data_IF_467488624652
#
_entry.id   IF_467488624652
#
_cell.length_a   1.000
_cell.length_b   1.000
_cell.length_c   1.000
_cell.angle_alpha   90.00
_cell.angle_beta   90.00
_cell.angle_gamma   90.00
#
_symmetry.space_group_name_H-M   'P 1'
#
loop_
_entity.id
_entity.type
_entity.pdbx_description
1 polymer ?
#
# COMPACT_ATOMS: atom_id res chain seq x y z
N UNK A 1 16.83 -4.49 -13.99
CA UNK A 1 17.11 -4.80 -13.07
C UNK A 1 16.50 -5.72 -11.95
N UNK A 2 15.95 -7.12 -11.84
CA UNK A 2 15.04 -8.07 -11.78
C UNK A 2 15.68 -7.85 -10.22
N UNK A 3 14.25 -7.69 -9.26
CA UNK A 3 15.12 -8.39 -7.94
C UNK A 3 15.04 -9.91 -7.71
N UNK A 4 16.05 -10.37 -7.51
CA UNK A 4 16.50 -12.02 -7.33
C UNK A 4 15.55 -12.31 -5.71
N UNK A 5 14.86 -12.00 -5.14
CA UNK A 5 13.49 -12.29 -4.32
C UNK A 5 12.18 -12.84 -5.36
N UNK A 6 12.17 -12.17 -6.36
CA UNK A 6 10.79 -12.67 -7.10
C UNK A 6 11.60 -13.35 -8.64
N UNK A 7 12.91 -13.63 -8.53
CA UNK A 7 13.02 -14.69 -9.31
C UNK A 7 12.53 -15.91 -9.76
N UNK A 8 12.20 -16.47 -10.70
CA UNK A 8 11.43 -17.79 -11.11
C UNK A 8 10.24 -17.44 -10.39
N UNK A 9 9.58 -16.72 -10.47
CA UNK A 9 7.89 -16.46 -10.10
C UNK A 9 7.29 -15.74 -10.90
N UNK A 10 5.89 -15.74 -10.79
CA UNK A 10 5.09 -14.68 -11.48
C UNK A 10 5.48 -13.15 -11.23
N UNK A 11 5.57 -12.79 -10.54
CA UNK A 11 6.35 -11.82 -10.18
C UNK A 11 7.42 -11.19 -11.05
N UNK A 12 8.42 -12.27 -11.68
CA UNK A 12 9.36 -12.07 -12.57
C UNK A 12 8.72 -11.55 -13.48
N UNK A 13 9.59 -10.24 -14.14
CA UNK A 13 9.49 -8.85 -15.35
C UNK A 13 8.26 -8.38 -15.58
N UNK A 14 7.44 -8.51 -14.38
CA UNK A 14 5.79 -7.41 -13.44
C UNK A 14 6.21 -5.80 -14.12
N UNK A 15 5.65 -5.41 -14.97
CA UNK A 15 5.91 -3.86 -14.75
C UNK A 15 5.62 -3.04 -13.29
N UNK A 16 6.67 -2.46 -12.75
CA UNK A 16 6.03 -1.89 -11.43
C UNK A 16 4.89 -1.54 -11.29
N UNK A 17 4.18 -0.66 -12.26
CA UNK A 17 2.90 -0.13 -12.53
C UNK A 17 1.50 -0.79 -11.84
N UNK A 18 1.85 -2.16 -12.61
CA UNK A 18 1.00 -3.16 -12.32
C UNK A 18 0.93 -3.75 -10.82
N UNK A 19 2.10 -3.86 -10.56
CA UNK A 19 2.17 -3.72 -9.04
C UNK A 19 1.44 -2.85 -7.72
N UNK A 20 1.87 -1.34 -8.50
CA UNK A 20 1.59 -0.34 -7.69
C UNK A 20 0.05 -0.20 -7.67
N UNK A 21 -0.52 -0.33 -8.80
CA UNK A 21 -2.05 -0.77 -8.72
C UNK A 21 -2.80 -2.05 -8.92
N UNK A 22 -1.71 -2.64 -7.80
CA UNK A 22 -2.82 -3.95 -7.16
C UNK A 22 -3.15 -4.65 -8.32
N UNK A 23 -2.26 -4.88 -9.77
CA UNK A 23 -3.28 -5.73 -10.88
C UNK A 23 -1.66 -6.79 -11.08
N UNK A 24 -1.38 -7.54 -9.83
CA UNK A 24 -0.45 -8.03 -10.50
C UNK A 24 -0.83 -9.72 -11.14
N UNK A 25 -2.04 -9.35 -11.51
CA UNK A 25 -2.52 -11.25 -11.90
C UNK A 25 -3.07 -12.21 -11.32
N UNK A 26 -2.81 -13.10 -11.90
CA UNK A 26 -2.53 -14.68 -10.53
C UNK A 26 -2.47 -14.65 -9.20
N UNK A 27 -1.81 -13.47 -8.87
CA UNK A 27 -0.91 -13.71 -7.51
C UNK A 27 -2.17 -14.20 -6.64
N UNK A 28 -3.38 -13.77 -6.86
CA UNK A 28 -4.74 -13.71 -5.74
C UNK A 28 -5.10 -15.19 -5.71
N UNK A 29 -5.06 -15.74 -7.37
CA UNK A 29 -5.34 -17.08 -7.05
C UNK A 29 -4.40 -18.15 -6.58
N UNK A 30 -3.80 -18.08 -6.83
CA UNK A 30 -2.49 -18.64 -6.07
C UNK A 30 -2.46 -18.63 -4.82
N UNK A 31 -2.64 -17.58 -4.30
CA UNK A 31 -2.54 -16.77 -2.83
C UNK A 31 -3.99 -17.65 -2.03
N UNK A 32 -4.94 -17.87 -2.70
CA UNK A 32 -6.06 -18.00 -2.66
C UNK A 32 -6.16 -20.19 -2.29
N UNK A 33 -5.31 -20.93 -3.72
CA UNK A 33 -4.86 -21.77 -3.52
C UNK A 33 -4.34 -22.29 -2.28
N UNK A 34 -3.20 -21.35 -2.27
CA UNK A 34 -2.42 -21.70 -0.48
C UNK A 34 -3.29 -21.47 0.86
N UNK A 35 -4.22 -20.35 0.54
CA UNK A 35 -5.04 -20.23 2.21
C UNK A 35 -6.16 -20.72 1.55
N UNK A 36 -6.47 -21.02 0.72
CA UNK A 36 -7.95 -21.14 0.70
C UNK A 36 -8.78 -21.95 1.40
N UNK A 37 -10.27 -22.15 0.45
CA UNK A 37 -11.44 -22.80 2.00
C UNK A 37 -10.47 -24.30 1.60
N UNK A 38 -10.02 -24.54 1.30
CA UNK A 38 -9.53 -26.05 1.37
C UNK A 38 -8.53 -26.42 1.69
N UNK A 39 -7.41 -25.43 2.50
CA UNK A 39 -6.75 -25.61 3.62
C UNK A 39 -7.20 -26.30 4.72
N UNK A 40 -6.93 -27.52 4.67
CA UNK A 40 -7.02 -28.23 6.26
C UNK A 40 -6.96 -27.48 7.23
N UNK A 41 -5.79 -26.60 7.58
CA UNK A 41 -5.61 -25.86 8.80
C UNK A 41 -6.16 -24.39 8.71
N UNK A 42 -7.76 -24.01 8.42
CA UNK A 42 -8.28 -22.93 8.63
C UNK A 42 -7.70 -22.06 10.21
N UNK A 43 -6.85 -21.32 9.71
CA UNK A 43 -6.62 -20.31 10.36
C UNK A 43 -5.44 -20.34 10.77
N UNK A 44 -4.75 -21.50 10.20
CA UNK A 44 -2.99 -21.88 10.76
C UNK A 44 -2.30 -21.99 9.47
N UNK A 45 -2.53 -21.40 8.23
CA UNK A 45 -1.78 -21.25 7.20
C UNK A 45 -0.15 -20.32 7.81
N UNK A 46 0.39 -20.68 7.24
CA UNK A 46 1.58 -19.79 7.82
C UNK A 46 1.33 -18.07 7.50
N UNK A 47 1.27 -17.41 8.27
CA UNK A 47 0.86 -16.13 8.67
C UNK A 47 2.52 -15.56 7.50
N UNK A 48 1.73 -15.29 6.22
CA UNK A 48 2.72 -13.89 5.55
C UNK A 48 3.59 -12.93 6.50
N UNK A 49 2.59 -12.75 7.19
CA UNK A 49 3.35 -11.08 7.61
C UNK A 49 4.34 -11.76 8.76
N UNK A 50 4.58 -12.94 9.15
CA UNK A 50 5.95 -13.11 9.94
C UNK A 50 7.16 -14.11 9.16
N UNK A 51 6.17 -14.54 7.93
CA UNK A 51 7.03 -15.00 7.21
C UNK A 51 8.60 -14.24 5.93
N UNK A 52 9.71 -14.54 5.41
CA UNK A 52 10.46 -13.31 4.98
C UNK A 52 9.93 -13.82 3.71
N UNK A 53 9.80 -12.37 2.88
CA UNK A 53 8.92 -12.61 1.54
C UNK A 53 10.18 -13.65 0.53
N UNK A 54 11.07 -13.74 1.02
CA UNK A 54 12.24 -14.75 0.28
C UNK A 54 12.02 -16.21 0.71
N UNK A 55 11.20 -16.43 1.58
CA UNK A 55 11.22 -18.20 1.99
C UNK A 55 9.41 -18.10 1.38
N UNK A 56 8.68 -16.89 1.00
CA UNK A 56 7.40 -16.89 0.94
C UNK A 56 7.76 -17.23 -0.92
N UNK A 57 8.06 -16.48 -1.67
CA UNK A 57 8.76 -16.70 -2.83
C UNK A 57 9.06 -18.15 -3.13
N UNK A 58 9.75 -18.39 -2.18
CA UNK A 58 10.95 -19.61 -2.84
C UNK A 58 9.74 -20.84 -2.73
N UNK A 59 8.45 -20.46 -1.41
CA UNK A 59 7.84 -22.20 -1.41
C UNK A 59 7.18 -21.86 -1.91
N UNK A 60 6.57 -20.86 -2.63
CA UNK A 60 4.98 -20.99 -2.52
C UNK A 60 4.67 -20.47 -4.35
N UNK A 61 5.97 -19.48 -4.49
CA UNK A 61 5.93 -19.15 -6.44
C UNK A 61 6.73 -19.63 -7.11
N UNK A 62 7.54 -20.35 -6.68
CA UNK A 62 9.06 -20.36 -7.15
C UNK A 62 8.63 -21.72 -7.77
N UNK A 63 8.57 -21.19 -9.55
CA UNK A 63 8.33 -22.01 -10.82
C UNK A 63 7.25 -21.71 -11.22
N UNK A 64 5.90 -20.99 -10.57
CA UNK A 64 4.58 -20.72 -10.92
C UNK A 64 4.99 -19.36 -12.21
N UNK A 65 3.77 -19.56 -12.96
CA UNK A 65 3.51 -18.84 -14.03
C UNK A 65 1.99 -18.43 -13.89
N UNK A 66 1.42 -17.28 -14.59
CA UNK A 66 0.51 -16.59 -14.92
C UNK A 66 -0.72 -17.67 -15.71
N UNK A 67 -1.87 -18.11 -15.16
CA UNK A 67 -2.74 -19.13 -15.58
C UNK A 67 -3.47 -18.84 -16.19
N UNK A 68 -4.37 -17.63 -16.47
CA UNK A 68 -5.39 -16.81 -16.77
C UNK A 68 -5.94 -15.69 -17.37
N UNK A 69 -4.99 -14.81 -15.65
CA UNK A 69 -5.09 -13.53 -15.36
C UNK A 69 -4.07 -12.66 -15.68
N UNK A 70 -3.92 -12.34 -16.63
CA UNK A 70 -2.51 -10.98 -16.72
C UNK A 70 -2.55 -10.30 -15.81
N UNK A 71 -0.88 -9.57 -15.48
CA UNK A 71 -0.74 -8.76 -15.00
C UNK A 71 -1.29 -6.99 -15.98
N UNK A 72 -2.20 -6.09 -14.98
CA UNK A 72 -2.50 -5.23 -15.69
C UNK A 72 -3.62 -5.15 -15.85
N UNK A 73 -4.50 -6.11 -15.90
CA UNK A 73 -6.00 -6.05 -16.58
C UNK A 73 -7.18 -6.00 -15.19
N UNK A 74 -6.96 -6.57 -14.27
CA UNK A 74 -7.91 -6.77 -13.06
C UNK A 74 -7.63 -6.13 -11.69
N UNK A 75 -8.18 -5.22 -11.38
CA UNK A 75 -7.95 -5.13 -9.93
C UNK A 75 -8.01 -6.17 -8.73
N UNK A 76 -6.62 -5.97 -8.21
CA UNK A 76 -6.71 -7.60 -6.54
C UNK A 76 -6.07 -6.89 -5.18
N UNK A 77 -6.87 -6.15 -4.67
CA UNK A 77 -6.05 -5.97 -3.39
C UNK A 77 -5.20 -6.98 -2.68
N UNK A 78 -4.04 -6.76 -2.86
CA UNK A 78 -2.85 -8.24 -2.16
C UNK A 78 -2.08 -7.40 -1.18
N UNK A 79 -2.20 -7.66 0.20
CA UNK A 79 -0.78 -7.28 0.91
C UNK A 79 0.48 -8.06 0.72
N UNK A 80 0.31 -8.85 -0.19
CA UNK A 80 1.77 -9.42 -0.56
C UNK A 80 2.09 -8.47 -1.47
N UNK A 81 1.58 -8.35 -2.37
CA UNK A 81 1.73 -7.16 -3.53
C UNK A 81 2.58 -5.90 -3.42
N UNK A 82 2.11 -5.75 -1.88
CA UNK A 82 2.44 -4.15 -1.70
C UNK A 82 3.64 -4.70 -0.54
N UNK A 83 4.26 -5.90 -0.27
CA UNK A 83 5.43 -6.25 0.17
C UNK A 83 6.48 -7.01 -1.07
N UNK A 84 6.41 -7.58 -2.04
CA UNK A 84 6.84 -6.67 -3.10
C UNK A 84 7.28 -5.64 -3.39
N UNK A 85 6.62 -4.47 -3.91
CA UNK A 85 6.84 -3.52 -3.99
C UNK A 85 7.79 -3.04 -2.89
N UNK A 86 7.51 -3.02 -1.25
CA UNK A 86 8.40 -2.66 -0.42
C UNK A 86 9.67 -3.00 -1.04
N UNK A 87 9.81 -4.43 -1.24
CA UNK A 87 10.85 -5.58 -1.25
C UNK A 87 11.72 -4.93 -2.03
N UNK A 88 11.24 -4.63 -3.41
CA UNK A 88 11.84 -3.62 -4.34
C UNK A 88 12.51 -2.45 -3.90
N UNK A 89 11.89 -1.46 -3.45
CA UNK A 89 12.26 -0.29 -3.02
C UNK A 89 13.70 -0.83 -2.27
N UNK A 90 13.61 -1.75 -0.96
CA UNK A 90 14.56 -1.97 -0.62
C UNK A 90 15.89 -2.42 -1.03
N UNK A 91 15.35 -3.43 -2.07
CA UNK A 91 16.69 -4.06 -3.22
C UNK A 91 17.29 -2.99 -4.10
N UNK A 92 16.83 -2.00 -4.47
CA UNK A 92 17.10 -0.91 -5.20
C UNK A 92 17.88 0.14 -4.59
N UNK A 93 17.32 0.59 -3.07
CA UNK A 93 18.00 1.30 -2.36
C UNK A 93 19.29 0.77 -1.56
N UNK A 94 19.34 -0.28 -1.48
CA UNK A 94 20.40 -1.10 -0.85
C UNK A 94 21.13 -0.74 0.63
N UNK A 95 22.25 0.13 1.13
CA UNK A 95 22.70 0.48 2.12
C UNK A 95 22.24 1.23 2.25
N UNK A 96 21.62 2.46 1.17
CA UNK A 96 21.09 4.09 1.49
C UNK A 96 19.36 3.60 2.11
N UNK A 97 19.15 3.19 2.12
CA UNK A 97 17.38 2.83 3.04
C UNK A 97 16.94 3.24 4.12
N UNK A 98 18.57 3.34 5.31
CA UNK A 98 17.91 4.17 5.95
C UNK A 98 18.14 5.63 6.35
N UNK A 99 19.29 6.04 5.07
CA UNK A 99 19.03 7.27 4.51
C UNK A 99 18.09 7.81 3.73
N UNK A 100 17.49 6.98 2.52
CA UNK A 100 16.32 7.51 2.53
C UNK A 100 14.84 7.86 3.33
N UNK A 101 14.90 6.99 4.41
CA UNK A 101 14.20 7.05 5.55
C UNK A 101 14.55 8.43 6.31
N UNK A 102 15.59 8.40 6.64
CA UNK A 102 15.72 9.64 7.69
C UNK A 102 15.92 11.12 6.77
N UNK A 103 16.11 11.09 5.17
CA UNK A 103 15.75 12.25 4.58
C UNK A 103 13.94 12.82 4.59
N UNK A 104 13.33 11.41 3.98
CA UNK A 104 12.00 11.69 3.92
C UNK A 104 10.90 12.09 5.11
N UNK A 105 11.34 11.32 6.23
CA UNK A 105 10.27 11.50 7.30
C UNK A 105 11.36 12.55 8.36
N UNK A 106 12.89 12.56 8.52
CA UNK A 106 12.96 13.47 9.50
C UNK A 106 13.61 14.77 8.61
N UNK A 107 14.15 14.92 7.50
CA UNK A 107 14.13 16.23 7.04
C UNK A 107 13.09 16.81 6.13
N UNK A 108 12.31 15.90 5.59
CA UNK A 108 11.81 16.78 4.37
C UNK A 108 10.02 16.80 5.14
N UNK A 109 9.66 15.63 5.73
CA UNK A 109 8.70 15.57 6.54
C UNK A 109 9.00 16.28 8.08
N UNK A 110 9.40 16.33 8.40
CA UNK A 110 9.71 16.96 9.77
C UNK A 110 9.20 16.77 11.00
N UNK A 111 9.02 14.83 10.90
CA UNK A 111 8.32 13.97 12.24
C UNK A 111 9.07 14.36 13.17
N UNK A 112 8.34 14.62 14.30
CA UNK A 112 9.34 14.89 15.81
C UNK A 112 9.07 13.39 16.56
N UNK A 113 8.33 11.96 16.10
CA UNK A 113 8.52 11.35 16.73
C UNK A 113 9.05 9.96 16.02
N UNK A 114 9.60 9.05 16.30
CA UNK A 114 10.38 8.35 15.59
C UNK A 114 8.99 7.24 14.91
N UNK A 115 9.23 7.18 13.65
CA UNK A 115 8.21 6.30 12.69
C UNK A 115 9.25 4.88 12.41
N UNK A 116 8.08 3.57 12.72
CA UNK A 116 8.86 2.40 12.61
C UNK A 116 8.28 1.77 11.26
N UNK A 117 8.89 0.54 11.02
CA UNK A 117 8.29 -0.44 9.57
C UNK A 117 8.20 -1.61 10.17
N UNK A 118 7.46 -2.40 10.62
CA UNK A 118 7.75 -4.02 10.59
C UNK A 118 6.05 -4.11 11.24
N UNK A 119 6.37 -5.30 12.55
CA UNK A 119 5.41 -6.03 13.12
C UNK A 119 5.47 -5.23 14.71
N UNK A 120 6.75 -4.98 15.19
CA UNK A 120 6.76 -4.41 16.87
C UNK A 120 7.55 -3.51 16.89
N UNK A 121 7.31 -2.35 17.77
CA UNK A 121 7.28 -1.31 17.91
C UNK A 121 8.60 -1.30 18.47
N UNK A 122 8.69 -2.41 19.32
CA UNK A 122 10.16 -2.44 20.37
C UNK A 122 11.48 -2.87 19.30
N UNK A 123 11.03 -3.59 18.54
CA UNK A 123 12.62 -4.35 17.60
C UNK A 123 12.99 -3.87 16.63
N UNK A 124 12.16 -2.84 15.79
CA UNK A 124 12.75 -1.71 14.81
C UNK A 124 12.68 -0.54 14.48
N UNK A 125 13.77 -0.40 14.25
CA UNK A 125 14.52 0.59 13.75
C UNK A 125 13.87 0.45 12.12
N UNK A 126 13.69 2.13 11.78
CA UNK A 126 13.95 1.57 10.43
C UNK A 126 15.53 1.61 9.99
N UNK A 127 16.02 0.46 9.37
CA UNK A 127 17.58 0.59 9.39
C UNK A 127 17.52 -0.40 8.73
N UNK A 128 18.88 -0.72 8.53
CA UNK A 128 19.80 -2.00 7.79
C UNK A 128 18.95 -3.39 7.41
N UNK A 129 17.95 -3.11 6.43
CA UNK A 129 17.09 -4.23 6.06
C UNK A 129 17.61 -4.81 4.52
N UNK A 130 18.21 -5.98 4.69
CA UNK A 130 18.31 -6.43 3.16
C UNK A 130 16.86 -7.44 2.53
N UNK A 131 16.72 -6.99 1.09
CA UNK A 131 15.93 -7.74 0.18
C UNK A 131 15.72 -8.61 0.80
N UNK A 132 14.03 -9.16 0.73
CA UNK A 132 13.66 -10.45 1.10
C UNK A 132 13.55 -11.04 2.53
N UNK A 133 14.15 -10.37 3.36
CA UNK A 133 14.02 -10.68 5.04
C UNK A 133 13.20 -10.69 5.95
N UNK A 134 12.08 -9.91 5.29
CA UNK A 134 10.86 -9.26 5.72
C UNK A 134 9.45 -10.06 4.75
N UNK A 135 8.43 -10.04 5.87
CA UNK A 135 6.94 -10.54 5.20
C UNK A 135 5.99 -9.66 5.18
N UNK A 136 6.28 -8.19 6.08
CA UNK A 136 5.10 -7.36 6.03
C UNK A 136 6.55 -6.24 6.29
N UNK A 137 6.18 -5.32 5.85
CA UNK A 137 5.81 -3.73 5.74
C UNK A 137 4.53 -2.59 6.26
N UNK A 138 4.70 -2.66 7.46
CA UNK A 138 3.38 -1.80 7.83
C UNK A 138 4.21 -0.61 8.59
N UNK A 139 3.54 0.27 8.26
CA UNK A 139 3.86 1.65 8.98
C UNK A 139 2.88 2.05 10.15
N UNK A 140 4.17 2.80 11.09
CA UNK A 140 3.89 3.31 12.44
C UNK A 140 4.27 4.67 12.40
N UNK A 141 3.19 5.70 12.97
CA UNK A 141 3.54 7.08 13.40
C UNK A 141 2.38 7.22 14.03
N UNK A 142 3.08 8.56 15.20
CA UNK A 142 2.18 8.90 15.98
C UNK A 142 1.07 10.16 14.94
N UNK A 143 -0.09 10.19 15.93
CA UNK A 143 -0.99 11.03 14.73
C UNK A 143 -0.54 12.52 14.16
N UNK A 144 0.32 13.33 14.83
CA UNK A 144 0.95 14.51 14.45
C UNK A 144 1.60 14.42 13.21
N UNK A 145 2.31 13.15 13.36
CA UNK A 145 3.80 12.60 12.12
C UNK A 145 2.94 12.24 11.03
N UNK A 146 1.76 11.61 11.48
CA UNK A 146 1.08 11.20 9.73
C UNK A 146 0.42 12.68 9.42
N UNK A 147 0.50 13.73 9.67
CA UNK A 147 -0.47 15.24 9.48
C UNK A 147 1.16 15.89 9.00
N UNK A 148 1.90 15.64 9.44
CA UNK A 148 3.23 16.14 8.87
C UNK A 148 3.92 15.26 7.54
N UNK A 149 3.40 14.05 7.65
CA UNK A 149 3.96 13.55 6.47
C UNK A 149 3.03 13.73 5.03
N UNK A 150 1.24 13.84 5.62
CA UNK A 150 0.37 14.11 4.59
C UNK A 150 0.52 15.75 4.03
N UNK A 151 1.04 16.63 4.90
CA UNK A 151 1.58 17.61 4.45
C UNK A 151 2.56 17.90 3.45
N UNK A 152 3.76 17.13 3.53
CA UNK A 152 4.83 16.75 2.91
C UNK A 152 4.11 16.57 1.51
N UNK A 153 3.47 15.48 1.31
CA UNK A 153 2.54 14.81 -0.11
C UNK A 153 1.85 15.92 -0.51
N UNK A 154 1.33 16.74 0.46
CA UNK A 154 0.53 17.67 -0.35
C UNK A 154 1.45 18.63 -1.11
N UNK A 155 2.57 19.26 -0.25
CA UNK A 155 3.31 20.27 -0.77
C UNK A 155 4.24 19.57 -2.03
N UNK A 156 4.77 18.68 -2.23
CA UNK A 156 4.90 18.07 -3.00
C UNK A 156 4.02 17.86 -4.76
N UNK A 157 2.64 17.81 -4.20
CA UNK A 157 1.83 17.57 -5.74
C UNK A 157 1.71 19.34 -5.73
N UNK A 158 1.46 19.63 -5.05
CA UNK A 158 1.56 21.33 -5.25
C UNK A 158 2.59 22.29 -6.17
N UNK A 159 3.65 21.59 -5.51
CA UNK A 159 5.21 22.23 -6.11
C UNK A 159 5.72 21.65 -7.32
N UNK A 160 4.77 20.49 -7.65
CA UNK A 160 5.11 19.63 -9.13
C UNK A 160 6.80 19.19 -9.26
N UNK A 161 7.53 18.58 -8.05
CA UNK A 161 8.55 17.98 -7.86
C UNK A 161 8.19 16.92 -8.08
N UNK A 162 9.41 15.84 -7.88
CA UNK A 162 9.61 14.62 -8.89
C UNK A 162 8.18 13.70 -8.06
N UNK A 163 8.42 14.10 -7.07
CA UNK A 163 7.34 12.86 -6.27
C UNK A 163 5.96 13.56 -6.71
N UNK A 164 5.47 14.82 -6.43
CA UNK A 164 4.37 15.24 -7.59
C UNK A 164 4.09 14.88 -8.99
N UNK A 165 4.59 14.98 -9.21
CA UNK A 165 4.36 14.20 -10.91
C UNK A 165 4.24 12.90 -10.95
N UNK A 166 4.91 12.39 -9.77
CA UNK A 166 4.39 10.33 -9.92
C UNK A 166 3.31 10.57 -9.03
N UNK A 167 3.02 11.19 -8.02
CA UNK A 167 1.33 11.69 -7.40
C UNK A 167 -0.02 11.75 -8.61
N UNK A 168 0.67 12.76 -9.68
CA UNK A 168 -0.40 12.86 -10.69
C UNK A 168 -0.35 11.80 -11.96
N UNK A 169 0.90 11.45 -12.36
CA UNK A 169 0.57 10.22 -12.74
C UNK A 169 0.05 9.24 -12.23
N UNK A 170 -0.12 8.94 -11.21
CA UNK A 170 -0.79 7.60 -10.57
C UNK A 170 -2.34 8.18 -10.00
N UNK A 171 -2.81 9.43 -10.18
CA UNK A 171 -4.15 9.69 -10.19
C UNK A 171 -4.85 9.43 -11.52
N UNK A 172 -3.54 9.81 -12.28
CA UNK A 172 -4.29 9.58 -13.94
C UNK A 172 -4.50 8.62 -14.38
N UNK A 173 -3.40 7.47 -13.83
CA UNK A 173 -3.79 5.96 -14.22
C UNK A 173 -3.97 4.94 -13.30
N UNK A 174 -4.98 5.58 -12.45
CA UNK A 174 -5.63 5.16 -11.64
C UNK A 174 -6.72 3.77 -12.11
N UNK A 175 -6.71 2.65 -11.83
CA UNK A 175 -7.66 1.62 -11.75
C UNK A 175 -8.83 1.39 -11.04
N UNK A 176 -9.94 1.23 -11.76
CA UNK A 176 -11.40 0.90 -11.29
C UNK A 176 -11.22 -0.39 -9.96
N UNK A 177 -11.49 -0.29 -8.91
CA UNK A 177 -11.41 -1.06 -7.83
C UNK A 177 -12.55 -2.51 -8.21
N UNK A 178 -13.31 -2.39 -9.29
CA UNK A 178 -14.42 -3.24 -9.41
C UNK A 178 -15.66 -3.79 -8.03
N UNK A 179 -15.32 -2.84 -7.33
CA UNK A 179 -16.20 -3.32 -6.19
C UNK A 179 -17.62 -2.91 -6.03
N UNK A 180 -18.28 -2.32 -6.87
CA UNK A 180 -19.71 -2.50 -7.79
C UNK A 180 -20.58 -2.38 -6.46
N UNK A 181 -21.38 -3.37 -6.11
CA UNK A 181 -21.72 -3.79 -4.72
C UNK A 181 -21.42 -4.28 -3.42
N UNK A 182 -20.50 -4.19 -3.35
CA UNK A 182 -19.41 -4.93 -2.13
C UNK A 182 -19.46 -3.51 -1.38
N UNK A 183 -19.21 -2.31 -2.02
CA UNK A 183 -18.60 -0.85 -0.94
C UNK A 183 -20.03 -0.69 -0.10
N UNK A 184 -21.65 -1.58 -0.37
CA UNK A 184 -22.60 -1.00 0.26
C UNK A 184 -22.20 -2.22 1.67
N UNK A 185 -21.61 -3.24 1.78
CA UNK A 185 -21.51 -4.37 2.69
C UNK A 185 -20.44 -4.24 3.64
N UNK A 186 -19.38 -3.55 3.56
CA UNK A 186 -18.10 -3.22 4.51
C UNK A 186 -17.65 -1.88 5.26
N UNK A 187 -19.24 -1.06 4.96
CA UNK A 187 -18.76 0.11 5.94
C UNK A 187 -18.08 1.37 5.04
N UNK A 188 -18.13 2.34 5.57
CA UNK A 188 -17.47 3.88 4.89
C UNK A 188 -16.08 3.34 4.58
N UNK A 189 -15.44 2.57 5.10
CA UNK A 189 -13.83 2.37 4.75
C UNK A 189 -13.43 2.11 3.23
N UNK A 190 -14.36 2.08 2.39
CA UNK A 190 -14.33 1.05 1.31
C UNK A 190 -14.43 2.05 0.18
N UNK A 191 -14.86 3.32 0.44
CA UNK A 191 -15.88 4.80 -0.18
C UNK A 191 -15.42 5.35 -1.18
N UNK A 192 -13.57 4.48 -1.47
CA UNK A 192 -12.73 4.70 -2.74
C UNK A 192 -13.10 3.95 -3.59
N UNK A 193 -13.75 4.93 -5.01
CA UNK A 193 -13.73 3.91 -6.11
C UNK A 193 -12.55 2.96 -6.87
N UNK A 194 -11.39 3.89 -7.22
CA UNK A 194 -10.33 4.07 -7.78
C UNK A 194 -9.22 3.68 -6.43
N UNK A 195 -8.09 3.06 -7.44
CA UNK A 195 -6.71 3.09 -6.93
C UNK A 195 -5.59 2.77 -7.84
N UNK A 196 -4.76 3.66 -7.01
CA UNK A 196 -3.11 4.22 -8.14
C UNK A 196 -2.10 4.50 -7.06
N UNK A 197 -1.29 4.00 -7.51
CA UNK A 197 0.54 3.75 -6.69
C UNK A 197 0.29 3.64 -5.26
N UNK A 198 -0.82 2.40 -4.95
CA UNK A 198 -0.71 2.52 -3.41
C UNK A 198 -1.53 3.48 -3.14
N UNK A 199 -2.44 4.47 -3.50
CA UNK A 199 -3.38 4.72 -2.76
C UNK A 199 -4.70 4.52 -3.09
N UNK A 200 -5.32 5.09 -2.76
CA UNK A 200 -6.73 5.37 -2.40
C UNK A 200 -7.24 6.66 -3.34
N UNK A 201 -8.16 7.08 -4.64
CA UNK A 201 -8.86 7.99 -4.77
C UNK A 201 -10.60 7.99 -5.17
N UNK A 202 -11.12 9.01 -5.97
CA UNK A 202 -12.31 9.47 -6.15
C UNK A 202 -13.39 8.67 -4.76
N UNK A 203 -13.51 9.11 -3.63
CA UNK A 203 -14.28 9.08 -2.22
C UNK A 203 -15.85 8.85 -3.26
N UNK A 204 -16.48 8.01 -2.85
CA UNK A 204 -18.36 7.83 -3.46
C UNK A 204 -18.86 9.28 -3.18
N UNK A 205 -18.97 9.78 -4.61
CA UNK A 205 -20.04 11.53 -4.50
C UNK A 205 -18.95 12.44 -4.66
N UNK A 206 -17.30 12.21 -4.94
CA UNK A 206 -16.58 13.31 -5.14
C UNK A 206 -15.33 13.12 -6.03
N UNK A 207 -16.32 12.38 -7.43
CA UNK A 207 -15.43 11.65 -8.43
C UNK A 207 -14.55 12.73 -9.13
N UNK A 208 -13.68 12.46 -9.81
CA UNK A 208 -12.67 13.49 -10.76
C UNK A 208 -12.16 14.86 -10.05
N UNK A 209 -12.17 14.40 -8.56
CA UNK A 209 -11.20 15.35 -8.04
C UNK A 209 -9.94 14.90 -7.20
N UNK A 210 -8.97 15.43 -7.59
CA UNK A 210 -7.87 14.63 -6.77
C UNK A 210 -7.70 14.36 -5.58
N UNK A 211 -8.72 13.71 -4.85
CA UNK A 211 -8.35 13.26 -3.57
C UNK A 211 -7.75 12.42 -3.45
N UNK A 212 -6.44 11.88 -2.69
CA UNK A 212 -5.70 10.89 -2.46
C UNK A 212 -6.02 10.53 -0.97
N UNK A 213 -6.24 9.15 -0.34
CA UNK A 213 -6.48 8.61 1.26
C UNK A 213 -5.67 7.49 0.97
N UNK A 214 -5.21 7.24 1.89
CA UNK A 214 -4.74 6.38 3.16
C UNK A 214 -5.68 5.50 3.62
N UNK A 215 -5.72 4.36 3.85
CA UNK A 215 -6.88 3.85 4.70
C UNK A 215 -5.71 2.47 5.06
N UNK A 216 -5.98 2.57 6.83
CA UNK A 216 -5.37 1.49 7.43
C UNK A 216 -6.34 0.64 8.36
N UNK A 217 -6.22 -0.49 8.84
CA UNK A 217 -6.67 -1.45 9.42
C UNK A 217 -7.10 -0.43 10.98
N UNK A 218 -8.55 -0.65 11.42
CA UNK A 218 -9.19 -0.14 12.36
C UNK A 218 -9.15 1.02 12.79
N UNK A 219 -9.48 1.83 11.39
CA UNK A 219 -10.02 2.97 11.12
C UNK A 219 -9.21 4.26 11.47
N UNK A 220 -8.07 3.83 11.02
CA UNK A 220 -6.80 4.95 10.36
C UNK A 220 -7.24 5.33 8.97
N UNK A 221 -7.35 7.00 8.85
CA UNK A 221 -7.82 7.25 7.86
C UNK A 221 -6.36 8.95 7.58
N UNK A 222 -5.78 8.62 6.31
CA UNK A 222 -5.27 10.51 6.08
C UNK A 222 -6.41 10.45 4.65
N UNK A 223 -6.63 11.39 4.51
CA UNK A 223 -7.44 12.39 3.21
C UNK A 223 -6.66 13.77 2.75
N UNK A 224 -6.54 13.70 1.93
CA UNK A 224 -5.52 14.60 0.99
C UNK A 224 -6.58 15.39 -0.33
N UNK A 225 -6.69 16.39 0.01
CA UNK A 225 -7.77 17.09 -0.80
C UNK A 225 -6.71 18.29 -1.71
N UNK A 226 -6.31 17.60 -2.87
CA UNK A 226 -5.13 18.67 -3.72
C UNK A 226 -6.03 19.82 -3.91
N UNK A 227 -6.61 20.05 -4.70
CA UNK A 227 -7.47 21.31 -5.43
C UNK A 227 -7.79 22.23 -3.83
N UNK A 228 -8.22 21.82 -2.99
CA UNK A 228 -8.79 22.84 -1.60
C UNK A 228 -7.98 22.81 -0.78
N UNK A 229 -6.36 22.58 -1.21
CA UNK A 229 -5.22 21.75 -0.28
C UNK A 229 -5.87 22.31 1.63
N UNK A 230 -6.96 20.77 1.55
CA UNK A 230 -7.26 20.36 2.94
C UNK A 230 -6.76 19.00 3.30
N UNK A 231 -6.24 18.71 4.27
CA UNK A 231 -5.97 17.32 4.78
C UNK A 231 -7.05 17.39 5.97
N UNK A 232 -7.25 15.53 5.84
CA UNK A 232 -7.73 15.48 7.47
C UNK A 232 -7.40 13.83 7.68
N UNK A 233 -7.38 13.92 9.07
CA UNK A 233 -6.66 12.63 9.55
C UNK A 233 -7.71 12.22 10.57
N UNK A 234 -8.28 10.78 10.05
CA UNK A 234 -9.00 10.22 11.58
C UNK A 234 -7.71 8.97 12.07
N UNK A 235 -8.45 8.29 13.57
CA UNK A 235 -6.94 7.81 14.33
C UNK A 235 -8.21 6.84 15.00
N UNK A 236 -7.54 5.23 15.40
CA UNK A 236 -8.39 4.50 15.74
C UNK A 236 -9.87 5.24 16.31
N UNK A 237 -10.66 5.36 14.98
CA UNK A 237 -12.02 5.16 15.18
C UNK A 237 -12.68 4.19 14.84
N UNK A 238 -13.94 3.19 15.00
CA UNK A 238 -14.31 2.47 15.01
C UNK A 238 -14.24 2.33 13.12
N UNK A 239 -13.85 0.78 13.07
CA UNK A 239 -14.41 0.35 11.75
C UNK A 239 -15.71 0.48 10.87
N UNK A 240 -16.37 0.65 11.69
CA UNK A 240 -17.68 1.09 10.95
C UNK A 240 -18.06 2.75 11.33
N UNK A 241 -17.12 3.49 11.60
CA UNK A 241 -17.26 4.95 11.53
C UNK A 241 -17.99 5.38 10.20
N UNK A 242 -18.48 6.97 10.53
CA UNK A 242 -18.99 7.46 9.51
C UNK A 242 -18.46 8.11 8.50
N UNK A 243 -17.08 7.57 8.07
CA UNK A 243 -16.32 8.23 7.32
C UNK A 243 -17.27 9.30 6.40
N UNK A 244 -18.02 9.04 5.54
CA UNK A 244 -18.88 9.30 4.60
C UNK A 244 -19.21 11.26 4.76
N UNK A 245 -20.13 10.69 6.03
CA UNK A 245 -20.85 12.05 6.82
C UNK A 245 -19.96 12.82 7.19
N UNK A 246 -19.37 12.67 7.86
CA UNK A 246 -18.42 12.89 9.06
C UNK A 246 -17.01 13.57 8.44
N UNK A 247 -16.41 12.74 7.27
CA UNK A 247 -15.34 12.98 6.51
C UNK A 247 -15.40 13.85 5.42
N UNK A 248 -16.15 13.06 4.67
CA UNK A 248 -16.10 13.30 3.13
C UNK A 248 -16.56 14.40 2.91
N UNK A 249 -18.44 14.46 3.77
CA UNK A 249 -19.02 15.91 3.68
C UNK A 249 -18.32 16.71 4.01
N UNK A 250 -17.02 16.95 4.79
CA UNK A 250 -16.09 18.11 4.79
C UNK A 250 -15.06 18.77 3.77
N UNK A 251 -15.22 17.80 2.57
CA UNK A 251 -13.96 17.71 1.49
C UNK A 251 -14.79 19.02 0.48
#
# INVERSE_FOLDING_TARGET
>A
ETDPTVADTLYENQKLINLLNMQAGDDAIIGDRIYGKDNPIKGKGPNTNTIPIKKVMKKYFKGKKHLGLEPGLNFNYSALTTNVVMNYVIYKTGDHWEKLLHKVFVEDAQVENRVYFGKSLEKHKYGNRKSGEYGRYSFYAKRYDYLRIAKLVLDHWNNGTCVGKYLKTMYENRVDRQYGEYSKFRGNHNAAQTYGGQFLFDPIGIENRPILMMDGFAGQQVVIDFDNNRIITAHSTDRHYDYYNLIYSQL
#
